data_IF_393359825126
#
_entry.id   IF_393359825126
#
_cell.length_a   1.000
_cell.length_b   1.000
_cell.length_c   1.000
_cell.angle_alpha   90.00
_cell.angle_beta   90.00
_cell.angle_gamma   90.00
#
_symmetry.space_group_name_H-M   'P 1'
#
loop_
_entity.id
_entity.type
_entity.pdbx_description
1 polymer ?
#
# COMPACT_ATOMS: atom_id res chain seq x y z
N UNK A 1 6.51 -1.69 2.16
CA UNK A 1 7.69 -1.05 1.58
C UNK A 1 9.35 -1.48 2.10
N UNK A 2 9.94 -2.23 1.37
CA UNK A 2 10.81 -3.07 2.11
C UNK A 2 12.37 -2.76 1.82
N UNK A 3 12.58 -1.49 0.99
CA UNK A 3 13.67 -1.03 0.73
C UNK A 3 14.34 -0.18 1.63
N UNK A 4 15.40 -0.10 2.46
CA UNK A 4 15.93 0.35 3.68
C UNK A 4 17.41 1.30 3.23
N UNK A 5 17.51 2.67 3.29
CA UNK A 5 18.64 2.89 2.59
C UNK A 5 19.38 3.80 4.18
N UNK A 6 20.68 2.63 4.90
CA UNK A 6 20.92 2.99 6.23
C UNK A 6 22.10 4.32 5.40
N UNK A 7 22.55 5.01 5.97
CA UNK A 7 24.04 5.80 5.65
C UNK A 7 24.63 6.35 7.27
N UNK A 8 25.66 6.23 7.33
CA UNK A 8 26.73 6.50 8.22
C UNK A 8 28.08 6.92 8.11
N UNK A 9 28.88 7.35 8.53
CA UNK A 9 29.71 7.91 8.75
C UNK A 9 30.79 7.00 8.43
N UNK A 10 31.97 7.01 7.05
CA UNK A 10 32.63 6.09 7.07
C UNK A 10 34.00 5.75 7.86
N UNK A 11 33.32 5.32 9.33
CA UNK A 11 34.28 5.07 10.30
C UNK A 11 33.74 3.86 10.57
N UNK A 12 34.80 2.82 11.03
CA UNK A 12 34.76 1.35 11.96
C UNK A 12 33.71 1.05 12.77
N UNK A 13 33.85 2.57 13.52
CA UNK A 13 32.90 2.43 14.85
C UNK A 13 31.25 2.59 14.31
N UNK A 14 31.45 3.07 13.30
CA UNK A 14 29.64 3.28 12.79
C UNK A 14 29.38 2.57 11.88
N UNK A 15 29.98 1.92 11.33
CA UNK A 15 29.57 0.62 10.58
C UNK A 15 29.11 -0.98 11.36
N UNK A 16 29.91 -1.06 12.56
CA UNK A 16 29.31 -1.64 13.78
C UNK A 16 28.59 -1.07 14.26
N UNK A 17 27.84 -0.10 14.46
CA UNK A 17 26.42 0.25 15.18
C UNK A 17 25.64 0.09 14.34
N UNK A 18 25.82 0.48 12.95
CA UNK A 18 24.57 -0.29 12.02
C UNK A 18 24.46 -1.89 11.69
N UNK A 19 25.84 -2.32 11.99
CA UNK A 19 25.23 -3.93 11.89
C UNK A 19 24.77 -4.28 13.61
N UNK A 20 25.29 -3.73 14.10
CA UNK A 20 24.57 -3.90 15.82
C UNK A 20 23.19 -3.67 15.58
N UNK A 21 22.30 -2.43 15.42
CA UNK A 21 21.25 -2.04 15.19
C UNK A 21 20.27 -3.16 14.25
N UNK A 22 20.87 -3.58 13.14
CA UNK A 22 20.47 -4.77 11.78
C UNK A 22 20.20 -6.32 12.85
N UNK A 23 21.51 -6.73 14.05
CA UNK A 23 21.41 -7.76 14.33
C UNK A 23 20.07 -7.65 15.70
N UNK A 24 20.34 -6.80 16.46
CA UNK A 24 18.68 -5.97 17.22
C UNK A 24 17.81 -6.01 16.58
N UNK A 25 17.42 -5.51 15.53
CA UNK A 25 16.07 -5.88 14.78
C UNK A 25 15.64 -7.13 13.94
N UNK A 26 17.20 -7.92 13.67
CA UNK A 26 16.66 -9.63 13.50
C UNK A 26 16.25 -9.86 14.57
N UNK A 27 16.78 -10.01 15.65
CA UNK A 27 15.99 -10.64 16.70
C UNK A 27 15.00 -10.30 17.03
N UNK A 28 14.26 -8.94 16.95
CA UNK A 28 12.92 -9.02 17.43
C UNK A 28 11.92 -9.56 16.21
N UNK A 29 12.35 -9.06 15.09
CA UNK A 29 11.54 -9.07 14.22
C UNK A 29 11.53 -10.88 13.34
N UNK A 30 12.52 -11.16 13.43
CA UNK A 30 12.84 -12.46 12.68
C UNK A 30 12.98 -11.85 11.48
N UNK A 31 13.06 -10.97 10.92
CA UNK A 31 13.29 -10.95 9.46
C UNK A 31 15.09 -10.27 8.98
N UNK A 32 15.49 -11.12 8.34
CA UNK A 32 16.92 -11.02 7.52
C UNK A 32 16.90 -10.00 6.23
N UNK A 33 17.85 -8.74 6.46
CA UNK A 33 18.02 -8.31 5.04
C UNK A 33 18.08 -9.49 3.81
N UNK A 34 18.03 -9.48 2.67
CA UNK A 34 18.62 -10.19 1.70
C UNK A 34 19.38 -9.43 1.26
N UNK A 35 20.59 -11.02 1.36
CA UNK A 35 21.86 -10.44 0.67
C UNK A 35 21.82 -10.70 -1.06
N UNK A 36 21.15 -11.16 -1.17
CA UNK A 36 21.39 -10.78 -3.01
C UNK A 36 20.66 -9.86 -3.58
N UNK A 37 20.01 -8.56 -2.34
CA UNK A 37 20.00 -7.57 -3.01
C UNK A 37 20.33 -6.10 -2.16
N UNK A 38 21.00 -6.09 -0.84
CA UNK A 38 21.49 -5.59 -0.23
C UNK A 38 23.12 -5.14 -0.95
N UNK A 39 22.89 -3.85 -1.29
CA UNK A 39 24.07 -3.42 -1.88
C UNK A 39 24.51 -2.58 -0.33
N UNK A 40 25.87 -2.73 -0.50
CA UNK A 40 26.85 -1.30 0.22
C UNK A 40 27.53 -0.79 -0.54
N UNK A 41 27.62 0.43 -0.57
CA UNK A 41 28.48 1.37 -0.79
C UNK A 41 29.30 2.23 -0.54
N UNK A 42 31.02 1.66 -0.39
CA UNK A 42 31.57 2.98 0.11
C UNK A 42 32.24 3.86 -0.65
N UNK A 43 32.00 5.11 -0.13
CA UNK A 43 32.63 6.19 -0.94
C UNK A 43 33.84 6.41 -0.50
N UNK A 44 34.08 6.04 -1.47
CA UNK A 44 36.09 5.89 -1.41
C UNK A 44 36.38 7.44 -1.63
N UNK A 45 35.92 8.52 -1.52
CA UNK A 45 36.65 9.61 -1.47
C UNK A 45 37.59 10.09 -0.71
N UNK A 46 38.97 10.09 -0.90
CA UNK A 46 40.16 10.36 -0.45
C UNK A 46 39.97 12.11 0.08
N UNK A 47 38.85 12.87 -0.19
CA UNK A 47 38.39 14.12 -0.12
C UNK A 47 37.27 14.69 0.87
N UNK A 48 37.37 15.63 2.05
CA UNK A 48 36.38 15.76 3.03
C UNK A 48 35.27 16.53 1.85
N UNK A 49 34.14 16.10 2.07
CA UNK A 49 32.96 17.54 1.70
C UNK A 49 32.97 18.20 1.31
N UNK A 50 33.34 19.24 2.54
CA UNK A 50 33.76 20.67 2.29
C UNK A 50 34.53 21.29 1.18
N UNK A 51 35.86 20.36 1.09
CA UNK A 51 37.04 20.20 -0.15
C UNK A 51 36.42 20.28 -1.53
N UNK A 52 35.15 19.59 -1.90
CA UNK A 52 34.53 19.09 -3.04
C UNK A 52 33.54 20.36 -2.97
N UNK A 53 32.74 21.48 -2.21
CA UNK A 53 32.31 22.15 -2.51
C UNK A 53 32.98 23.69 -2.34
N UNK A 54 33.30 24.05 -3.53
CA UNK A 54 34.57 25.43 -3.43
C UNK A 54 33.50 26.47 -4.19
N UNK A 55 33.30 27.78 -4.12
CA UNK A 55 32.52 28.86 -4.10
C UNK A 55 31.16 28.34 -4.98
N UNK A 56 30.73 27.89 -3.86
CA UNK A 56 29.51 27.47 -4.87
C UNK A 56 29.26 26.72 -5.69
N UNK A 57 30.54 25.95 -5.90
CA UNK A 57 30.08 24.92 -7.13
C UNK A 57 30.37 23.52 -6.72
N UNK A 58 30.16 22.15 -7.13
CA UNK A 58 30.94 21.03 -6.90
C UNK A 58 32.06 20.73 -7.53
N UNK A 59 33.10 20.40 -7.01
CA UNK A 59 34.75 19.86 -7.79
C UNK A 59 34.48 18.53 -7.52
N UNK A 60 33.96 17.63 -7.94
CA UNK A 60 33.89 16.61 -7.79
C UNK A 60 35.81 15.43 -8.11
N UNK A 61 35.97 14.72 -7.33
CA UNK A 61 36.88 14.01 -7.61
C UNK A 61 36.98 13.52 -9.22
N UNK A 62 38.12 12.97 -9.97
CA UNK A 62 37.45 12.50 -11.12
C UNK A 62 37.37 10.63 -10.41
N UNK A 63 36.48 10.38 -11.37
CA UNK A 63 35.74 8.72 -10.93
C UNK A 63 36.44 7.64 -10.56
N UNK A 64 36.85 7.22 -9.17
CA UNK A 64 37.31 6.36 -9.24
C UNK A 64 37.21 4.88 -9.45
N UNK A 65 35.82 4.94 -10.01
CA UNK A 65 35.05 3.72 -10.52
C UNK A 65 34.09 3.71 -11.65
N UNK A 66 33.79 3.07 -12.52
CA UNK A 66 32.70 3.24 -13.34
C UNK A 66 31.08 3.16 -12.91
N UNK A 67 30.92 3.05 -11.73
CA UNK A 67 29.72 3.10 -10.80
C UNK A 67 29.56 4.50 -10.96
N UNK A 68 30.64 5.34 -10.33
CA UNK A 68 30.50 6.76 -9.47
C UNK A 68 30.88 7.37 -10.80
N UNK A 69 31.25 7.10 -11.99
CA UNK A 69 31.09 7.79 -13.31
C UNK A 69 29.41 7.80 -13.99
N UNK A 70 28.93 7.00 -14.10
CA UNK A 70 27.58 6.97 -14.52
C UNK A 70 26.51 7.40 -13.35
N UNK A 71 27.06 7.29 -12.01
CA UNK A 71 26.07 7.98 -10.96
C UNK A 71 26.62 9.70 -11.29
N UNK A 72 27.27 9.80 -11.10
CA UNK A 72 27.78 11.40 -11.48
C UNK A 72 27.14 12.07 -13.32
N UNK A 73 27.36 10.89 -14.47
CA UNK A 73 26.94 11.59 -15.48
C UNK A 73 24.88 11.48 -15.61
N UNK A 74 24.58 11.39 -14.45
CA UNK A 74 22.90 11.50 -13.83
C UNK A 74 22.63 12.13 -13.12
N UNK A 75 23.87 12.58 -12.35
CA UNK A 75 23.37 13.79 -11.03
C UNK A 75 23.36 15.08 -11.84
N UNK A 76 21.80 16.02 -11.97
CA UNK A 76 21.60 17.22 -12.14
C UNK A 76 22.76 18.21 -11.85
N UNK A 77 22.85 19.50 -12.25
CA UNK A 77 23.91 20.25 -11.88
C UNK A 77 23.04 21.27 -10.68
N UNK A 78 23.80 20.73 -9.64
CA UNK A 78 23.24 21.57 -8.58
C UNK A 78 24.39 22.61 -8.25
N UNK A 79 23.82 23.73 -8.54
CA UNK A 79 24.74 25.16 -8.08
C UNK A 79 24.56 25.69 -6.58
N UNK A 80 24.86 24.92 -5.29
CA UNK A 80 24.52 25.79 -4.17
C UNK A 80 24.48 26.77 -3.54
N UNK A 81 23.44 27.31 -3.38
CA UNK A 81 23.41 29.16 -3.12
C UNK A 81 23.52 29.04 -1.56
N UNK A 82 24.87 29.37 -0.99
CA UNK A 82 25.49 29.86 0.24
C UNK A 82 24.33 30.54 0.99
N UNK A 83 24.22 31.89 0.06
CA UNK A 83 22.54 32.72 1.01
C UNK A 83 21.35 32.04 1.14
N UNK A 84 20.77 30.95 0.77
CA UNK A 84 19.65 30.82 0.88
C UNK A 84 19.22 29.66 1.76
N UNK A 85 18.63 29.54 2.56
CA UNK A 85 17.88 28.38 3.45
C UNK A 85 17.65 27.47 2.72
N UNK A 86 18.23 26.18 3.20
CA UNK A 86 17.41 24.76 2.29
C UNK A 86 16.01 24.58 2.63
N UNK A 87 15.06 23.99 2.38
CA UNK A 87 13.71 24.09 1.96
C UNK A 87 13.61 22.64 0.96
N UNK A 88 12.43 22.09 2.25
CA UNK A 88 11.85 20.69 1.50
C UNK A 88 10.84 20.65 0.73
N UNK A 89 11.43 20.19 -0.25
CA UNK A 89 9.72 20.49 -1.15
C UNK A 89 9.79 18.80 -1.84
N UNK A 90 7.87 19.06 -1.68
CA UNK A 90 7.33 18.08 -1.79
C UNK A 90 6.84 18.03 -3.57
N UNK A 91 8.13 17.31 -4.81
CA UNK A 91 7.52 17.10 -6.20
C UNK A 91 6.35 17.02 -6.29
N UNK A 92 5.72 15.74 -5.77
CA UNK A 92 4.99 15.61 -6.77
C UNK A 92 3.51 16.99 -6.51
N UNK A 93 3.80 18.14 -5.63
CA UNK A 93 2.65 18.88 -5.84
C UNK A 93 3.51 20.04 -6.61
N UNK A 94 3.00 20.62 -7.62
CA UNK A 94 3.66 22.21 -8.20
C UNK A 94 4.06 23.00 -7.53
N UNK A 95 2.95 23.14 -6.31
CA UNK A 95 3.55 24.82 -4.96
C UNK A 95 4.73 24.15 -4.06
N UNK A 96 5.14 22.90 -4.27
CA UNK A 96 5.98 22.10 -3.37
C UNK A 96 5.79 21.80 -2.08
N UNK A 97 4.32 22.05 -1.70
CA UNK A 97 4.04 21.69 -0.57
C UNK A 97 3.75 20.72 -0.42
N UNK A 98 3.87 19.77 1.04
CA UNK A 98 3.48 18.67 1.56
C UNK A 98 1.72 18.49 1.63
N UNK A 99 0.98 18.19 1.02
CA UNK A 99 -0.20 17.32 1.74
C UNK A 99 -0.25 15.97 1.97
N UNK A 100 -1.24 15.26 2.55
CA UNK A 100 -1.71 13.85 2.71
C UNK A 100 -2.56 13.60 1.38
N UNK A 101 -3.45 14.26 1.03
CA UNK A 101 -4.03 14.37 -0.72
C UNK A 101 -2.94 14.40 -1.67
N UNK A 102 -2.20 15.13 -2.22
CA UNK A 102 -1.17 14.94 -2.65
C UNK A 102 -0.45 13.59 -2.77
N UNK A 103 0.39 13.15 -1.73
CA UNK A 103 0.62 12.18 -1.38
C UNK A 103 -0.24 11.20 -1.66
N UNK A 104 -1.04 11.22 -1.44
CA UNK A 104 -2.54 9.58 -2.25
C UNK A 104 -2.06 9.40 -3.32
N UNK A 105 -2.71 11.37 -4.14
CA UNK A 105 -2.52 10.93 -5.20
C UNK A 105 -1.63 10.14 -6.07
N UNK A 106 -0.22 11.11 -5.77
CA UNK A 106 1.22 10.62 -6.10
C UNK A 106 1.33 8.82 -6.18
N UNK A 107 0.42 8.13 -5.01
CA UNK A 107 0.98 6.88 -4.73
C UNK A 107 -0.51 5.96 -5.13
N UNK A 108 -1.25 6.58 -5.15
CA UNK A 108 -2.74 5.97 -6.74
C UNK A 108 -2.20 5.81 -7.66
N UNK A 109 -2.74 4.48 -8.47
CA UNK A 109 -3.33 4.82 -9.56
C UNK A 109 -4.81 5.12 -9.98
N UNK A 110 -5.03 6.17 -10.75
CA UNK A 110 -6.71 6.51 -10.98
C UNK A 110 -7.47 5.09 -11.46
N UNK A 111 -8.76 4.61 -10.97
CA UNK A 111 -8.71 3.52 -11.52
C UNK A 111 -10.69 5.08 -11.52
N UNK A 112 -12.04 4.22 -13.13
CA UNK A 112 -12.62 4.74 -13.31
C UNK A 112 -13.58 3.62 -12.16
N UNK A 113 -14.57 5.14 -12.15
CA UNK A 113 -15.36 5.21 -11.07
C UNK A 113 -16.44 3.71 -11.45
N UNK A 114 -16.30 2.76 -9.92
CA UNK A 114 -17.54 1.98 -10.27
C UNK A 114 -19.32 2.05 -10.10
N UNK A 115 -20.06 1.67 -10.86
CA UNK A 115 -21.56 2.23 -10.59
C UNK A 115 -22.00 2.05 -9.08
N UNK A 116 -21.63 1.01 -8.54
CA UNK A 116 -22.09 0.21 -7.08
C UNK A 116 -21.46 1.47 -5.86
N UNK A 117 -20.64 1.90 -6.47
CA UNK A 117 -19.47 2.96 -5.10
C UNK A 117 -20.69 3.58 -4.51
N UNK A 118 -21.73 4.33 -4.70
CA UNK A 118 -22.58 5.01 -4.09
C UNK A 118 -23.59 4.06 -2.69
N UNK A 119 -23.79 2.80 -3.46
CA UNK A 119 -24.18 1.30 -2.66
C UNK A 119 -23.48 1.25 -1.13
N UNK A 120 -21.99 1.42 -1.22
CA UNK A 120 -21.17 1.17 -0.51
C UNK A 120 -20.88 2.40 0.42
N UNK A 121 -20.35 3.65 -0.40
CA UNK A 121 -19.78 4.63 0.43
C UNK A 121 -20.75 5.89 0.45
N UNK A 122 -21.94 6.05 1.14
CA UNK A 122 -23.00 7.18 0.89
C UNK A 122 -22.77 7.93 2.67
N UNK A 123 -23.08 8.73 2.70
CA UNK A 123 -23.26 9.80 4.30
C UNK A 123 -24.11 8.98 4.86
N UNK A 124 -23.41 8.68 6.25
CA UNK A 124 -23.80 7.79 7.57
C UNK A 124 -23.70 6.42 7.37
N UNK A 125 -22.93 5.96 6.42
CA UNK A 125 -22.60 4.32 6.62
C UNK A 125 -21.81 4.25 7.85
N UNK A 126 -22.15 3.08 8.32
CA UNK A 126 -21.20 2.09 9.30
C UNK A 126 -20.03 2.10 8.17
N UNK A 127 -18.88 2.07 9.03
CA UNK A 127 -17.85 1.64 8.40
C UNK A 127 -17.36 0.43 8.28
N UNK A 128 -17.66 -0.47 9.00
CA UNK A 128 -17.56 -1.80 9.11
C UNK A 128 -18.49 -2.44 8.37
N UNK A 129 -19.85 -1.64 8.14
CA UNK A 129 -20.65 -2.75 7.65
C UNK A 129 -20.72 -2.08 5.83
N UNK A 130 -20.02 -0.90 5.94
CA UNK A 130 -19.29 -0.91 4.04
C UNK A 130 -18.07 -1.55 3.66
N UNK A 131 -17.79 -1.92 4.47
CA UNK A 131 -16.22 -3.11 4.40
C UNK A 131 -16.72 -4.07 4.02
N UNK A 132 -17.62 -4.77 5.13
CA UNK A 132 -18.10 -6.49 5.17
C UNK A 132 -18.94 -6.08 3.41
N UNK A 133 -20.13 -5.24 3.04
CA UNK A 133 -20.44 -5.26 1.78
C UNK A 133 -19.56 -4.92 1.19
N UNK A 134 -18.58 -4.33 1.07
CA UNK A 134 -17.36 -3.80 0.00
C UNK A 134 -16.80 -5.68 -0.42
N UNK A 135 -16.45 -6.22 0.46
CA UNK A 135 -15.70 -7.48 0.34
C UNK A 135 -16.91 -8.19 -0.24
N UNK A 136 -18.28 -8.09 0.45
CA UNK A 136 -19.01 -9.36 -0.46
C UNK A 136 -19.10 -8.65 -2.14
N UNK A 137 -19.43 -7.67 -2.44
CA UNK A 137 -19.47 -7.20 -4.15
C UNK A 137 -18.35 -7.70 -4.53
N UNK A 138 -16.99 -7.49 -3.83
CA UNK A 138 -15.99 -7.90 -4.72
C UNK A 138 -15.94 -9.78 -4.77
N UNK A 139 -16.61 -10.81 -4.22
CA UNK A 139 -16.98 -12.06 -4.12
C UNK A 139 -15.61 -12.49 -3.09
N UNK A 140 -15.45 -11.70 -2.00
CA UNK A 140 -13.87 -12.04 -1.21
C UNK A 140 -14.52 -12.45 0.25
N UNK A 141 -15.67 -12.39 0.83
CA UNK A 141 -16.03 -13.05 1.73
C UNK A 141 -15.86 -14.37 2.31
N UNK A 142 -15.25 -14.71 3.34
CA UNK A 142 -14.65 -16.03 3.44
C UNK A 142 -16.17 -17.20 3.37
N UNK A 143 -17.03 -17.03 2.24
CA UNK A 143 -18.19 -18.14 2.51
C UNK A 143 -17.63 -19.36 2.27
N UNK A 144 -18.44 -20.85 3.27
CA UNK A 144 -18.39 -22.11 3.19
C UNK A 144 -17.61 -23.02 1.98
N UNK A 145 -18.24 -22.44 0.89
CA UNK A 145 -17.78 -22.63 -0.36
C UNK A 145 -16.55 -22.64 -0.66
N UNK A 146 -15.77 -21.61 -0.63
CA UNK A 146 -14.75 -20.78 -0.51
C UNK A 146 -13.41 -21.51 0.66
N UNK A 147 -14.42 -21.71 2.44
CA UNK A 147 -13.25 -22.31 3.36
C UNK A 147 -13.33 -23.73 2.54
N UNK A 148 -14.09 -24.69 2.14
CA UNK A 148 -14.24 -25.82 1.37
C UNK A 148 -12.73 -26.08 0.80
N UNK A 149 -12.13 -25.35 0.06
CA UNK A 149 -11.08 -25.33 -0.78
C UNK A 149 -9.61 -25.27 0.19
N UNK A 150 -9.48 -24.25 1.68
CA UNK A 150 -8.90 -24.83 2.23
C UNK A 150 -8.81 -26.00 3.61
N UNK A 151 -10.34 -26.50 3.68
CA UNK A 151 -10.33 -27.61 4.53
C UNK A 151 -12.07 -28.42 3.75
N UNK A 152 -11.18 -29.44 3.05
CA UNK A 152 -11.96 -30.55 2.53
C UNK A 152 -13.30 -31.10 3.54
N UNK A 153 -12.69 -30.97 4.53
CA UNK A 153 -13.82 -31.86 5.60
C UNK A 153 -14.41 -30.43 6.12
N UNK A 154 -14.94 -29.53 5.74
CA UNK A 154 -15.95 -28.69 6.24
C UNK A 154 -17.29 -28.65 5.58
N UNK A 155 -17.82 -28.52 6.32
CA UNK A 155 -19.90 -28.78 6.56
C UNK A 155 -20.02 -27.96 5.80
N UNK A 156 -20.00 -27.61 4.24
CA UNK A 156 -21.02 -26.31 3.24
C UNK A 156 -22.39 -26.20 3.58
N UNK A 157 -22.64 -26.84 4.05
CA UNK A 157 -24.36 -26.17 4.72
C UNK A 157 -24.51 -24.97 5.60
N UNK A 158 -25.07 -24.39 4.30
CA UNK A 158 -25.78 -22.57 4.57
C UNK A 158 -26.10 -22.78 6.70
N UNK A 159 -25.22 -22.16 7.31
CA UNK A 159 -25.84 -21.55 8.49
C UNK A 159 -27.28 -20.84 9.10
N UNK A 160 -28.17 -20.29 7.97
CA UNK A 160 -28.87 -19.44 7.99
C UNK A 160 -30.32 -20.53 7.95
N UNK A 161 -29.96 -21.55 6.54
CA UNK A 161 -31.17 -22.02 6.54
C UNK A 161 -31.09 -23.54 6.34
N UNK A 162 -29.73 -24.13 6.55
CA UNK A 162 -29.30 -25.60 7.22
C UNK A 162 -29.79 -26.69 6.38
N UNK A 163 -30.35 -26.37 4.97
CA UNK A 163 -31.04 -26.73 4.01
C UNK A 163 -30.05 -26.95 2.78
N UNK A 164 -29.59 -25.86 1.71
CA UNK A 164 -28.84 -25.92 0.98
C UNK A 164 -26.82 -25.60 1.42
N UNK A 165 -26.33 -25.87 0.20
CA UNK A 165 -24.78 -25.03 0.33
C UNK A 165 -25.21 -23.25 0.26
N UNK A 166 -23.87 -23.24 1.58
CA UNK A 166 -23.12 -21.52 1.26
C UNK A 166 -23.08 -21.33 0.27
N UNK A 167 -23.53 -20.75 -0.72
CA UNK A 167 -22.76 -19.96 -1.75
C UNK A 167 -22.92 -18.76 -1.04
N UNK A 168 -21.61 -17.50 -1.81
CA UNK A 168 -22.29 -16.13 -1.99
C UNK A 168 -23.77 -15.70 -2.38
N UNK A 169 -23.98 -15.82 -3.59
CA UNK A 169 -25.66 -15.94 -3.46
C UNK A 169 -26.83 -16.37 -3.05
N UNK A 170 -26.66 -17.63 -2.31
CA UNK A 170 -27.13 -18.19 -1.88
C UNK A 170 -27.04 -17.70 -0.21
N UNK A 171 -26.32 -16.89 0.37
CA UNK A 171 -26.45 -16.65 1.57
C UNK A 171 -27.04 -15.12 1.68
N UNK A 172 -26.95 -14.36 0.83
CA UNK A 172 -27.63 -12.75 0.14
C UNK A 172 -28.78 -12.73 -0.18
N UNK A 173 -28.94 -13.99 -1.21
CA UNK A 173 -30.26 -13.54 -1.92
C UNK A 173 -31.05 -14.66 -2.20
N UNK A 174 -30.39 -15.88 -2.00
CA UNK A 174 -31.70 -17.33 -2.51
C UNK A 174 -32.20 -17.94 -1.35
N UNK A 175 -30.91 -17.84 -0.48
CA UNK A 175 -31.64 -18.45 0.73
C UNK A 175 -32.90 -17.82 1.55
N UNK A 176 -34.13 -18.52 1.99
CA UNK A 176 -35.24 -18.16 2.50
C UNK A 176 -35.08 -17.64 3.56
N UNK A 177 -34.10 -17.40 4.44
CA UNK A 177 -33.90 -16.54 5.25
C UNK A 177 -33.89 -15.56 4.97
N UNK A 178 -32.32 -14.94 4.33
CA UNK A 178 -32.06 -14.04 3.72
C UNK A 178 -33.48 -13.04 2.77
N UNK A 179 -34.02 -13.96 1.71
CA UNK A 179 -35.32 -13.63 1.04
C UNK A 179 -36.26 -12.88 1.95
N UNK A 180 -36.64 -13.65 2.90
CA UNK A 180 -37.39 -12.88 3.93
C UNK A 180 -37.36 -11.68 4.63
N UNK A 181 -35.87 -11.38 4.78
CA UNK A 181 -35.23 -9.77 5.39
C UNK A 181 -35.76 -9.33 4.27
N UNK A 182 -34.90 -9.58 3.19
CA UNK A 182 -34.81 -8.38 1.79
C UNK A 182 -36.82 -7.91 1.56
N UNK A 183 -37.62 -9.27 1.58
CA UNK A 183 -39.37 -9.04 1.28
C UNK A 183 -39.46 -8.04 2.43
N UNK A 184 -39.06 -8.17 4.02
CA UNK A 184 -40.22 -6.93 4.78
C UNK A 184 -39.12 -5.74 4.34
N UNK A 185 -37.93 -5.57 4.16
CA UNK A 185 -37.07 -4.22 4.13
C UNK A 185 -37.98 -3.80 2.74
N UNK A 186 -37.92 -4.39 1.17
CA UNK A 186 -38.30 -3.72 0.11
C UNK A 186 -40.00 -3.27 0.25
N UNK A 187 -41.14 -3.63 1.17
CA UNK A 187 -42.37 -3.43 1.76
C UNK A 187 -42.03 -2.14 2.66
N UNK A 188 -40.95 -1.91 3.51
CA UNK A 188 -40.61 -0.85 4.50
C UNK A 188 -40.15 0.14 3.06
N UNK A 189 -40.07 0.17 2.06
CA UNK A 189 -39.33 0.91 0.85
C UNK A 189 -40.59 0.98 -0.43
N UNK A 190 -41.42 0.42 -0.12
CA UNK A 190 -42.00 0.72 -1.27
C UNK A 190 -41.70 0.12 -2.35
N UNK A 191 -40.76 -0.63 -2.39
CA UNK A 191 -40.12 -1.10 -3.19
C UNK A 191 -40.35 -2.30 -4.25
N UNK A 192 -41.46 -2.97 -3.86
CA UNK A 192 -42.45 -4.15 -4.47
C UNK A 192 -41.96 -4.91 -5.73
N UNK A 193 -41.61 -5.96 -5.62
CA UNK A 193 -41.17 -6.55 -7.11
C UNK A 193 -39.98 -6.96 -7.65
N UNK A 194 -38.72 -5.98 -6.95
CA UNK A 194 -37.23 -6.09 -7.37
C UNK A 194 -36.52 -7.61 -6.79
N UNK A 195 -36.26 -7.93 -8.01
CA UNK A 195 -35.30 -9.43 -7.84
C UNK A 195 -34.05 -8.76 -7.60
N UNK A 196 -33.21 -9.25 -6.68
CA UNK A 196 -32.16 -9.02 -5.87
C UNK A 196 -31.22 -10.02 -6.32
N UNK A 197 -30.37 -9.52 -7.02
CA UNK A 197 -28.92 -10.34 -7.69
C UNK A 197 -27.68 -9.50 -7.23
N UNK A 198 -26.97 -10.42 -7.43
CA UNK A 198 -25.52 -9.78 -7.15
C UNK A 198 -25.40 -8.21 -8.50
N UNK A 199 -26.08 -9.15 -9.92
CA UNK A 199 -25.84 -8.43 -11.00
C UNK A 199 -26.67 -7.23 -11.12
N UNK A 200 -27.58 -6.98 -10.19
CA UNK A 200 -28.59 -5.76 -10.24
C UNK A 200 -28.57 -5.14 -9.32
N UNK A 201 -27.39 -5.42 -8.34
CA UNK A 201 -26.66 -4.53 -7.20
C UNK A 201 -25.13 -3.57 -7.81
N UNK A 202 -24.76 -4.40 -8.64
CA UNK A 202 -23.64 -4.05 -9.13
C UNK A 202 -23.57 -3.01 -10.49
N UNK A 203 -24.56 -3.41 -11.90
CA UNK A 203 -25.33 -2.71 -12.59
C UNK A 203 -25.70 -1.41 -12.31
#
# INVERSE_FOLDING_TARGET
MDDLIMLCHGSYHSALMLKSALDEFFLLSGLCANHAKSNIFISDLPVAVNAIVLDDNYRWPAATSIDLAEIWSRTPSYNPNSTLDDRILWLPSSNGIYSAASAMKSLRTPHPLVSWYKIVWFPQNIPRMGFILWLAIKGRLSTLDRVQHYDPQVVTTCVLCNSQAETHAHLFFECFYSKAIWTQLLNKCDCLGIHLSWNDLID
#
